data_IF_236957508638
#
_entry.id   IF_236957508638
#
_cell.length_a   1.000
_cell.length_b   1.000
_cell.length_c   1.000
_cell.angle_alpha   90.00
_cell.angle_beta   90.00
_cell.angle_gamma   90.00
#
_symmetry.space_group_name_H-M   'P 1'
#
loop_
_entity.id
_entity.type
_entity.pdbx_description
1 polymer ?
#
# COMPACT_ATOMS: atom_id res chain seq x y z
N UNK A 1 15.83 11.70 3.38
CA UNK A 1 14.33 11.29 3.21
C UNK A 1 14.04 11.03 4.87
N UNK A 2 12.94 11.13 5.01
CA UNK A 2 11.90 10.78 6.08
C UNK A 2 10.98 9.25 5.47
N UNK A 3 10.79 8.24 6.31
CA UNK A 3 10.00 7.68 6.49
C UNK A 3 9.03 7.16 7.58
N UNK A 4 7.33 6.60 6.95
CA UNK A 4 6.90 6.13 8.03
C UNK A 4 7.25 4.46 8.09
N UNK A 5 7.27 4.10 9.81
CA UNK A 5 7.61 2.85 9.88
C UNK A 5 6.68 2.09 10.72
N UNK A 6 6.29 0.87 10.77
CA UNK A 6 5.50 0.01 11.25
C UNK A 6 5.72 -1.21 11.13
N UNK A 7 5.25 -2.51 12.05
CA UNK A 7 5.65 -3.93 11.95
C UNK A 7 5.70 -4.33 10.83
N UNK A 8 6.39 -4.60 9.54
CA UNK A 8 6.17 -5.19 8.07
C UNK A 8 5.73 -4.21 7.29
N UNK A 9 5.85 -2.81 7.49
CA UNK A 9 5.70 -1.95 6.65
C UNK A 9 6.81 -0.65 6.93
N UNK A 10 7.79 -0.68 5.37
CA UNK A 10 8.49 0.97 5.51
C UNK A 10 8.03 1.48 4.02
N UNK A 11 7.99 2.73 4.48
CA UNK A 11 7.75 3.75 2.89
C UNK A 11 7.89 5.10 3.20
N UNK A 12 8.34 5.26 2.02
CA UNK A 12 8.70 6.89 2.25
C UNK A 12 7.83 7.48 2.47
N UNK A 13 8.04 9.13 2.83
CA UNK A 13 7.15 9.95 3.29
C UNK A 13 7.47 11.24 1.37
N UNK A 14 6.37 11.16 0.83
CA UNK A 14 6.96 11.98 -0.39
C UNK A 14 7.29 13.39 0.13
N UNK A 15 8.14 13.57 -1.43
CA UNK A 15 9.21 14.89 -0.68
C UNK A 15 8.16 16.05 -0.36
N UNK A 16 7.21 16.50 -1.08
CA UNK A 16 6.52 17.78 -0.85
C UNK A 16 5.32 17.60 0.47
N UNK A 17 5.77 16.52 1.42
CA UNK A 17 5.07 15.96 2.94
C UNK A 17 6.01 16.33 3.89
N UNK A 18 7.16 15.94 3.41
CA UNK A 18 8.13 15.83 4.83
C UNK A 18 8.57 16.96 5.56
N UNK A 19 8.07 18.26 4.67
CA UNK A 19 8.55 19.58 5.42
C UNK A 19 7.35 20.01 6.80
N UNK A 20 6.28 18.98 6.39
CA UNK A 20 5.20 19.10 7.53
C UNK A 20 5.40 17.96 8.35
N UNK A 21 5.66 16.50 7.76
CA UNK A 21 5.79 15.93 8.64
C UNK A 21 7.29 15.66 9.47
N UNK A 22 8.11 16.70 9.50
CA UNK A 22 9.08 16.72 10.07
C UNK A 22 9.32 16.67 11.54
N UNK A 23 8.29 17.33 12.14
CA UNK A 23 7.82 18.10 13.46
C UNK A 23 7.34 16.74 14.34
N UNK A 24 6.76 15.59 13.38
CA UNK A 24 6.38 14.35 14.01
C UNK A 24 7.49 13.36 13.96
N UNK A 25 8.40 13.01 13.75
CA UNK A 25 9.76 12.81 13.93
C UNK A 25 9.82 11.77 14.68
N UNK A 26 9.64 10.60 15.25
CA UNK A 26 9.62 9.64 16.29
C UNK A 26 8.13 9.29 17.20
N UNK A 27 7.10 9.89 16.90
CA UNK A 27 5.62 10.17 16.98
C UNK A 27 4.78 8.38 16.44
N UNK A 28 4.22 8.41 17.05
CA UNK A 28 2.83 8.08 16.69
C UNK A 28 2.16 8.25 16.02
N UNK A 29 2.17 7.84 14.59
CA UNK A 29 1.14 8.73 13.74
C UNK A 29 0.28 7.84 13.30
N UNK A 30 -1.32 8.17 12.68
CA UNK A 30 -2.23 7.85 11.74
C UNK A 30 -1.40 7.19 10.01
N UNK A 31 -1.38 6.91 9.74
CA UNK A 31 -1.13 6.81 8.13
C UNK A 31 -2.68 6.37 7.36
N UNK A 32 -2.80 6.95 6.58
CA UNK A 32 -4.17 6.77 5.67
C UNK A 32 -3.75 6.62 4.36
N UNK A 33 -3.97 5.72 3.60
CA UNK A 33 -3.95 5.91 2.12
C UNK A 33 -5.30 5.14 1.35
N UNK A 34 -5.61 5.67 0.39
CA UNK A 34 -6.89 5.29 -0.33
C UNK A 34 -6.36 4.16 -1.05
N UNK A 35 -7.96 3.27 -1.46
CA UNK A 35 -7.47 1.85 -1.49
C UNK A 35 -6.65 2.20 -3.46
N UNK A 36 -7.66 3.43 -3.72
CA UNK A 36 -7.02 3.49 -5.30
C UNK A 36 -5.73 3.85 -5.25
N UNK A 37 -4.95 4.86 -4.26
CA UNK A 37 -3.45 4.81 -4.37
C UNK A 37 -3.08 3.83 -4.49
N UNK A 38 -2.86 2.74 -4.37
CA UNK A 38 -2.70 1.37 -4.24
C UNK A 38 -2.68 0.81 -5.76
N UNK A 39 -1.15 0.50 -6.39
CA UNK A 39 -1.01 -0.37 -7.51
C UNK A 39 -0.31 -1.88 -7.52
N UNK A 40 -0.77 -2.78 -8.05
CA UNK A 40 -0.10 -4.16 -7.98
C UNK A 40 1.27 -3.49 -9.10
N UNK A 41 2.33 -3.73 -8.24
CA UNK A 41 3.53 -3.73 -8.84
C UNK A 41 4.36 -4.49 -8.18
N UNK A 42 4.38 -5.84 -10.03
CA UNK A 42 5.42 -6.58 -10.22
C UNK A 42 7.41 -6.55 -10.02
N UNK A 43 7.77 -4.84 -9.93
CA UNK A 43 8.67 -4.97 -10.76
C UNK A 43 9.71 -3.76 -9.23
N UNK A 44 10.13 -3.55 -9.71
CA UNK A 44 11.50 -2.39 -8.83
C UNK A 44 10.63 -1.05 -8.96
N UNK A 45 9.91 -1.00 -9.50
CA UNK A 45 9.19 0.57 -10.04
C UNK A 45 8.97 1.09 -8.73
N UNK A 46 8.88 1.97 -7.82
CA UNK A 46 8.40 2.56 -6.72
C UNK A 46 8.64 1.60 -5.58
N UNK A 47 10.26 0.67 -5.37
CA UNK A 47 10.66 0.45 -3.98
C UNK A 47 10.26 1.00 -3.07
N UNK A 48 10.26 2.10 -2.76
CA UNK A 48 10.44 3.26 -1.57
C UNK A 48 9.57 3.07 -1.24
N UNK A 49 7.87 2.75 -2.02
CA UNK A 49 6.72 3.02 -1.65
C UNK A 49 5.84 1.32 -1.55
N UNK A 50 6.68 0.47 -2.53
CA UNK A 50 6.06 -0.98 -2.11
C UNK A 50 6.12 -1.73 -0.90
N UNK A 51 5.32 -2.82 -0.73
CA UNK A 51 4.94 -3.42 0.32
C UNK A 51 5.06 -4.94 0.05
N UNK A 52 5.19 -5.97 0.44
CA UNK A 52 4.35 -7.19 0.56
C UNK A 52 2.84 -7.43 1.12
N UNK A 53 1.95 -7.82 0.47
CA UNK A 53 0.98 -8.40 1.30
C UNK A 53 0.41 -9.68 1.01
N UNK A 54 -0.75 -10.32 1.59
CA UNK A 54 -1.15 -11.47 1.32
C UNK A 54 -2.73 -11.11 1.03
N UNK A 55 -2.97 -11.42 0.14
CA UNK A 55 -4.55 -11.66 -0.29
C UNK A 55 -5.59 -12.42 0.38
N UNK A 56 -6.75 -12.09 1.14
CA UNK A 56 -7.57 -12.00 2.03
C UNK A 56 -8.36 -12.77 1.12
N UNK A 57 -9.22 -11.09 0.14
CA UNK A 57 -10.44 -11.77 -0.43
C UNK A 57 -10.13 -10.96 -1.99
N UNK A 58 -10.49 -12.06 -2.70
CA UNK A 58 -10.76 -11.06 -4.12
C UNK A 58 -12.73 -10.99 -4.51
N UNK A 59 -12.92 -9.23 -4.47
CA UNK A 59 -14.38 -9.03 -4.88
C UNK A 59 -14.08 -7.96 -6.28
N UNK A 60 -14.60 -8.60 -6.84
CA UNK A 60 -14.73 -8.30 -8.26
C UNK A 60 -16.36 -8.11 -8.54
N UNK A 61 -16.40 -6.22 -8.88
CA UNK A 61 -17.14 -5.54 -9.00
C UNK A 61 -17.60 -5.00 -10.18
N UNK A 62 -16.60 -5.68 -11.42
CA UNK A 62 -17.05 -5.30 -12.77
C UNK A 62 -16.11 -4.53 -13.55
N UNK A 63 -16.01 -3.51 -13.06
CA UNK A 63 -14.96 -2.59 -13.75
C UNK A 63 -13.70 -2.29 -13.01
N UNK A 64 -13.78 -2.73 -11.54
CA UNK A 64 -12.43 -3.02 -10.31
C UNK A 64 -12.95 -4.08 -9.96
N UNK A 65 -11.39 -4.19 -9.57
CA UNK A 65 -11.29 -5.55 -8.47
C UNK A 65 -10.80 -4.89 -6.89
N UNK A 66 -11.91 -5.35 -5.88
CA UNK A 66 -11.83 -4.78 -4.44
C UNK A 66 -10.55 -5.83 -3.56
N UNK A 67 -9.21 -5.93 -3.66
CA UNK A 67 -8.40 -6.36 -2.80
C UNK A 67 -8.31 -6.86 -1.47
N UNK A 68 -8.95 -7.41 -0.87
CA UNK A 68 -8.80 -6.94 0.78
C UNK A 68 -7.57 -8.01 0.69
N UNK A 69 -6.33 -7.16 1.50
CA UNK A 69 -4.80 -7.76 1.90
C UNK A 69 -4.68 -7.77 3.37
N UNK A 70 -3.84 -8.60 3.54
CA UNK A 70 -3.45 -8.33 5.27
C UNK A 70 -1.77 -8.06 4.92
N UNK A 71 -1.72 -6.67 5.72
CA UNK A 71 -0.33 -6.19 5.72
C UNK A 71 0.14 -5.93 7.01
N UNK A 72 1.33 -6.32 7.51
CA UNK A 72 1.57 -6.18 9.25
C UNK A 72 0.65 -6.67 10.32
N UNK A 73 -0.14 -7.79 10.34
CA UNK A 73 -1.34 -8.24 10.88
C UNK A 73 -2.56 -6.51 10.90
N UNK A 74 -2.43 -5.97 9.79
CA UNK A 74 -3.68 -5.32 9.55
C UNK A 74 -4.64 -5.91 8.19
N UNK A 75 -5.62 -5.23 8.28
CA UNK A 75 -6.80 -5.51 7.08
C UNK A 75 -6.55 -4.27 5.97
N UNK A 76 -6.38 -4.17 4.88
CA UNK A 76 -6.06 -2.88 3.94
C UNK A 76 -6.71 -3.57 2.87
N UNK A 77 -7.55 -2.45 2.18
CA UNK A 77 -8.21 -2.46 0.92
C UNK A 77 -7.70 -2.21 -0.27
N UNK A 78 -7.01 -2.91 -1.36
CA UNK A 78 -6.61 -2.10 -2.60
C UNK A 78 -7.40 -2.22 -3.78
N UNK A 79 -7.77 -0.99 -4.35
CA UNK A 79 -8.57 -1.61 -5.88
C UNK A 79 -8.02 -1.32 -7.27
N UNK A 80 -7.72 -1.98 -7.73
CA UNK A 80 -6.99 -2.68 -9.00
C UNK A 80 -7.87 -3.05 -10.10
N UNK A 81 -7.16 -2.78 -11.04
CA UNK A 81 -7.77 -3.28 -12.74
C UNK A 81 -8.56 -4.65 -13.03
N UNK A 82 -9.86 -4.61 -13.72
CA UNK A 82 -9.89 -6.51 -13.48
C UNK A 82 -8.70 -6.65 -14.31
N UNK A 83 -7.89 -6.07 -14.83
CA UNK A 83 -7.30 -7.33 -15.52
C UNK A 83 -6.09 -8.33 -14.46
N UNK A 84 -6.16 -7.31 -13.49
CA UNK A 84 -5.20 -7.96 -13.00
C UNK A 84 -5.94 -9.46 -11.68
N UNK A 85 -4.30 -10.41 -12.01
CA UNK A 85 -4.98 -11.81 -11.56
C UNK A 85 -4.38 -12.13 -10.34
N UNK A 86 -5.39 -12.24 -9.37
CA UNK A 86 -4.86 -12.43 -7.80
C UNK A 86 -5.77 -13.63 -7.78
N UNK A 87 -5.74 -14.33 -6.36
CA UNK A 87 -6.08 -15.29 -5.79
C UNK A 87 -5.81 -14.99 -4.44
N UNK A 88 -7.20 -15.59 -3.17
CA UNK A 88 -7.11 -15.61 -2.29
C UNK A 88 -6.14 -16.45 -1.81
N UNK A 89 -5.01 -15.65 -0.48
CA UNK A 89 -3.86 -16.71 0.24
C UNK A 89 -2.74 -16.51 -0.86
N UNK A 90 -2.82 -15.70 -2.04
CA UNK A 90 -1.49 -14.99 -3.05
C UNK A 90 -0.91 -14.39 -2.40
N UNK A 91 0.60 -14.54 -2.09
CA UNK A 91 1.05 -13.12 -1.59
C UNK A 91 1.54 -12.16 -3.21
N UNK A 92 1.15 -10.84 -3.00
CA UNK A 92 1.05 -9.90 -4.11
C UNK A 92 1.92 -8.72 -3.36
N UNK A 93 2.59 -7.98 -4.71
CA UNK A 93 3.15 -6.66 -4.35
C UNK A 93 2.42 -5.34 -4.51
N UNK A 94 2.22 -4.73 -3.69
CA UNK A 94 1.57 -3.42 -3.90
C UNK A 94 2.42 -2.14 -3.55
N UNK A 95 2.08 -1.34 -4.31
CA UNK A 95 2.70 0.05 -4.00
C UNK A 95 2.00 1.18 -3.86
N UNK A 96 2.38 2.40 -3.39
CA UNK A 96 1.78 3.47 -3.12
C UNK A 96 1.96 4.33 -4.03
N UNK A 97 0.95 5.32 -4.69
CA UNK A 97 1.53 6.15 -5.86
C UNK A 97 1.05 7.26 -5.13
N UNK A 98 1.81 7.93 -5.09
CA UNK A 98 2.07 9.65 -4.52
C UNK A 98 1.40 10.49 -5.59
N UNK A 99 -0.10 11.27 -5.45
CA UNK A 99 0.48 12.36 -6.32
C UNK A 99 1.07 13.34 -6.76
#
# INVERSE_FOLDING_TARGET
ALFADASGLKMKIPAERVARMAAYKGQTVTLGIRPEDLRVSPGADLADYAFDAMVDVVEPLGSEILLDVALAGQSVVARVEPSVKARPHEKIRLAFVPD
#
